data_IF_131320617770
#
_entry.id   IF_131320617770
#
_cell.length_a   1.000
_cell.length_b   1.000
_cell.length_c   1.000
_cell.angle_alpha   90.00
_cell.angle_beta   90.00
_cell.angle_gamma   90.00
#
_symmetry.space_group_name_H-M   'P 1'
#
loop_
_entity.id
_entity.type
_entity.pdbx_description
1 polymer ?
#
# COMPACT_ATOMS: atom_id res chain seq x y z
N UNK A 1 -3.36 -10.09 33.06
CA UNK A 1 -1.82 -10.09 32.34
C UNK A 1 -1.91 -9.92 30.86
N UNK A 2 -2.52 -8.82 30.35
CA UNK A 2 -2.81 -8.79 28.94
C UNK A 2 -1.60 -8.18 28.26
N UNK A 3 -0.85 -9.40 27.93
CA UNK A 3 0.73 -8.43 26.90
C UNK A 3 0.17 -7.85 26.00
N UNK A 4 0.11 -6.77 25.97
CA UNK A 4 0.41 -5.78 25.11
C UNK A 4 1.14 -6.04 23.67
N UNK A 5 0.93 -6.97 22.71
CA UNK A 5 1.58 -7.37 21.73
C UNK A 5 1.60 -6.57 20.82
N UNK A 6 2.75 -5.95 20.63
CA UNK A 6 3.23 -4.76 19.91
C UNK A 6 2.68 -5.71 18.53
N UNK A 7 2.30 -4.95 17.35
CA UNK A 7 1.91 -5.69 15.57
C UNK A 7 2.11 -4.40 14.82
N UNK A 8 3.66 -5.03 14.17
CA UNK A 8 3.43 -3.97 12.98
C UNK A 8 3.35 -5.25 11.81
N UNK A 9 2.10 -4.66 10.96
CA UNK A 9 1.88 -5.65 9.49
C UNK A 9 3.33 -5.07 8.84
N UNK A 10 4.23 -5.92 7.92
CA UNK A 10 4.42 -5.62 6.91
C UNK A 10 4.15 -6.72 5.54
N UNK A 11 3.90 -5.49 4.91
CA UNK A 11 2.75 -6.06 3.48
C UNK A 11 3.89 -5.47 2.11
N UNK A 12 3.46 -6.27 1.15
CA UNK A 12 3.70 -5.67 -0.16
C UNK A 12 2.86 -5.92 -1.33
N UNK A 13 2.96 -5.38 -2.14
CA UNK A 13 1.96 -5.23 -3.15
C UNK A 13 0.86 -5.35 -2.93
N UNK A 14 0.12 -6.03 -3.26
CA UNK A 14 -1.18 -6.39 -3.20
C UNK A 14 -1.79 -7.10 -1.32
N UNK A 15 -1.00 -7.71 -1.10
CA UNK A 15 -0.80 -7.61 0.10
C UNK A 15 -0.72 -6.60 1.08
N UNK A 16 -0.17 -5.66 0.94
CA UNK A 16 -0.37 -4.50 1.17
C UNK A 16 -1.78 -3.35 1.35
N UNK A 17 -2.49 -3.94 -0.41
CA UNK A 17 -3.67 -3.39 -0.57
C UNK A 17 -4.82 -4.57 0.81
N UNK A 18 -4.64 -5.57 1.28
CA UNK A 18 -5.62 -6.21 2.00
C UNK A 18 -4.77 -5.98 3.46
N UNK A 19 -3.56 -5.44 3.78
CA UNK A 19 -3.21 -4.82 5.33
C UNK A 19 -3.88 -3.32 5.57
N UNK A 20 -4.02 -2.27 4.47
CA UNK A 20 -4.70 -1.37 4.76
C UNK A 20 -6.77 -1.74 4.97
N UNK A 21 -6.59 -2.68 3.90
CA UNK A 21 -8.11 -2.95 4.25
C UNK A 21 -8.70 -3.57 5.88
N UNK A 22 -8.03 -4.27 5.80
CA UNK A 22 -7.64 -4.54 7.19
C UNK A 22 -8.05 -4.32 8.79
N UNK A 23 -6.87 -2.48 8.32
CA UNK A 23 -6.94 -1.50 9.75
C UNK A 23 -8.65 -0.96 8.98
N UNK A 24 -8.67 -0.53 8.03
CA UNK A 24 -10.04 0.00 7.97
C UNK A 24 -11.19 -0.86 8.26
N UNK A 25 -11.37 -1.90 8.14
CA UNK A 25 -12.33 -2.94 9.03
C UNK A 25 -12.11 -3.05 10.68
N UNK A 26 -11.12 -3.06 10.81
CA UNK A 26 -10.53 -2.74 12.25
C UNK A 26 -11.28 -1.72 12.63
N UNK A 27 -11.36 -0.35 12.32
CA UNK A 27 -11.66 1.12 12.63
C UNK A 27 -13.18 0.58 12.65
N UNK A 28 -13.73 0.39 11.58
CA UNK A 28 -15.35 0.20 11.07
C UNK A 28 -15.78 -0.83 12.60
N UNK A 29 -15.33 -1.94 12.25
CA UNK A 29 -16.10 -2.72 13.44
C UNK A 29 -15.45 -2.65 15.17
N UNK A 30 -14.35 -1.45 15.03
CA UNK A 30 -14.11 -1.59 16.44
C UNK A 30 -12.91 -1.68 17.52
N UNK A 31 -12.12 -2.58 16.45
CA UNK A 31 -11.11 -3.49 16.86
C UNK A 31 -9.99 -3.07 17.09
N UNK A 32 -9.07 -3.66 18.06
CA UNK A 32 -7.69 -2.98 18.18
C UNK A 32 -6.57 -3.21 16.77
N UNK A 33 -5.88 -2.01 16.52
CA UNK A 33 -5.25 -1.69 15.27
C UNK A 33 -3.81 -2.12 15.45
N UNK A 34 -3.21 -2.48 14.70
CA UNK A 34 -1.47 -2.49 14.43
C UNK A 34 -1.12 -1.21 15.01
N UNK A 35 0.29 -1.63 15.69
CA UNK A 35 0.67 -0.33 16.62
C UNK A 35 1.52 0.17 15.39
N UNK A 36 1.73 -0.17 13.87
CA UNK A 36 2.38 0.05 13.24
C UNK A 36 1.77 -0.68 11.57
N UNK A 37 2.27 0.08 10.61
CA UNK A 37 1.98 -0.52 9.03
C UNK A 37 3.10 -0.18 8.54
N UNK A 38 4.00 -1.13 7.24
CA UNK A 38 5.05 -0.80 6.38
C UNK A 38 4.57 -1.66 5.39
N UNK A 39 4.41 -0.51 4.53
CA UNK A 39 4.13 -1.03 3.29
C UNK A 39 4.57 -0.88 1.89
N UNK A 40 4.98 -2.05 0.78
CA UNK A 40 6.30 -1.86 -0.23
C UNK A 40 5.25 -1.92 -1.07
N UNK A 41 5.37 -0.84 -2.43
CA UNK A 41 4.99 -0.76 -3.36
C UNK A 41 3.22 -1.05 -3.72
N UNK A 42 2.74 -0.19 -2.72
CA UNK A 42 1.59 -0.99 -2.56
C UNK A 42 0.55 -0.71 -3.32
N UNK A 43 -0.78 -1.28 -3.53
CA UNK A 43 -1.77 -1.43 -4.51
C UNK A 43 -2.58 -0.98 -3.83
N UNK A 44 -3.18 0.67 -3.55
CA UNK A 44 -3.82 1.23 -2.68
C UNK A 44 -5.12 1.87 -3.44
N UNK A 45 -5.43 1.97 -4.68
CA UNK A 45 -6.30 2.36 -5.27
C UNK A 45 -7.08 1.24 -6.84
N UNK A 46 -7.91 0.31 -6.66
CA UNK A 46 -8.31 -0.40 -7.73
C UNK A 46 -8.90 -0.27 -8.44
N UNK A 47 -9.09 1.34 -8.72
CA UNK A 47 -9.37 1.89 -10.10
C UNK A 47 -8.53 2.22 -10.78
N UNK A 48 -8.45 1.69 -12.53
CA UNK A 48 -7.74 2.10 -12.84
C UNK A 48 -7.58 3.96 -13.44
N UNK A 49 -7.61 4.36 -12.43
CA UNK A 49 -7.65 6.01 -12.83
C UNK A 49 -6.35 6.04 -13.74
N UNK A 50 -6.42 6.89 -14.93
CA UNK A 50 -4.91 7.54 -15.37
C UNK A 50 -4.51 8.46 -14.58
N UNK A 51 -3.05 8.35 -13.88
CA UNK A 51 -1.97 9.28 -13.96
C UNK A 51 -0.42 8.65 -14.14
N UNK A 52 0.12 10.08 -13.77
CA UNK A 52 1.67 10.23 -14.53
C UNK A 52 2.22 8.71 -14.62
N UNK A 53 2.41 8.43 -13.64
CA UNK A 53 3.38 7.11 -13.30
C UNK A 53 2.53 5.90 -13.92
N UNK A 54 1.25 5.58 -13.46
CA UNK A 54 0.74 4.73 -14.53
C UNK A 54 0.83 4.56 -16.20
N UNK A 55 1.11 5.95 -16.55
CA UNK A 55 1.23 6.44 -18.10
C UNK A 55 2.97 6.06 -18.81
N UNK A 56 3.63 6.61 -17.61
CA UNK A 56 4.88 6.64 -17.49
C UNK A 56 5.73 5.26 -17.79
N UNK A 57 5.16 4.35 -16.87
CA UNK A 57 5.10 2.93 -16.05
C UNK A 57 4.67 1.67 -17.11
N UNK A 58 4.15 2.26 -18.20
CA UNK A 58 3.04 1.00 -18.76
C UNK A 58 3.91 -0.48 -19.03
N UNK A 59 5.26 -0.43 -19.28
CA UNK A 59 6.00 -1.51 -19.18
C UNK A 59 7.23 -1.99 -18.06
N UNK A 60 6.21 -1.80 -17.13
CA UNK A 60 7.20 -1.91 -15.49
C UNK A 60 7.21 -3.83 -16.05
N UNK A 61 8.89 -3.90 -15.37
CA UNK A 61 9.25 -5.54 -15.75
C UNK A 61 8.34 -6.44 -15.02
N UNK A 62 7.94 -5.92 -13.74
CA UNK A 62 6.66 -7.02 -12.73
C UNK A 62 5.41 -6.93 -13.52
N UNK A 63 5.33 -5.06 -13.09
CA UNK A 63 3.83 -4.94 -13.23
C UNK A 63 3.03 -4.28 -14.60
N UNK A 64 3.56 -4.72 -15.81
CA UNK A 64 3.36 -3.99 -17.27
C UNK A 64 1.67 -3.67 -16.92
N UNK A 65 1.24 -2.90 -17.93
CA UNK A 65 -0.19 -2.24 -17.97
C UNK A 65 -1.33 -3.36 -17.89
N UNK A 66 -0.80 -4.15 -18.70
CA UNK A 66 -1.81 -5.43 -19.17
C UNK A 66 -2.12 -6.26 -17.90
N UNK A 67 -0.77 -7.04 -17.35
CA UNK A 67 -0.45 -7.78 -16.43
C UNK A 67 -1.73 -6.75 -14.68
N UNK A 68 -1.36 -4.99 -14.83
CA UNK A 68 -1.84 -4.76 -13.90
C UNK A 68 -3.76 -4.47 -14.14
N UNK A 69 -4.14 -4.42 -15.37
CA UNK A 69 -5.62 -4.53 -15.63
C UNK A 69 -6.26 -5.79 -15.94
N UNK A 70 -5.65 -7.06 -15.78
CA UNK A 70 -5.86 -8.23 -15.46
C UNK A 70 -6.22 -8.41 -13.93
N UNK A 71 -5.19 -7.79 -12.92
CA UNK A 71 -5.15 -8.11 -11.84
C UNK A 71 -6.40 -7.58 -11.13
N UNK A 72 -6.58 -6.28 -11.78
CA UNK A 72 -7.89 -5.00 -11.65
C UNK A 72 -9.32 -5.71 -11.77
N UNK A 73 -9.60 -6.29 -13.05
CA UNK A 73 -10.32 -6.91 -12.99
C UNK A 73 -10.87 -8.16 -13.14
N UNK A 74 -9.74 -8.95 -12.47
CA UNK A 74 -9.97 -10.11 -11.86
C UNK A 74 -10.40 -9.91 -10.11
N UNK A 75 -9.69 -8.91 -9.58
CA UNK A 75 -10.01 -7.96 -8.51
C UNK A 75 -11.66 -8.00 -8.05
N UNK A 76 -12.17 -7.15 -9.26
CA UNK A 76 -13.24 -6.62 -9.12
C UNK A 76 -13.47 -6.98 -10.76
N UNK A 77 -14.73 -7.84 -10.92
CA UNK A 77 -14.69 -7.95 -12.31
C UNK A 77 -16.09 -7.27 -12.56
N UNK A 78 -16.04 -6.00 -13.64
CA UNK A 78 -16.94 -5.32 -14.32
C UNK A 78 -18.48 -5.85 -14.15
N UNK A 79 -18.51 -6.82 -14.44
CA UNK A 79 -20.00 -8.26 -14.83
C UNK A 79 -20.49 -9.13 -13.90
N UNK A 80 -20.47 -8.84 -12.71
CA UNK A 80 -21.46 -9.57 -11.68
C UNK A 80 -22.02 -9.19 -11.28
N UNK A 81 -23.04 -9.85 -11.09
CA UNK A 81 -24.85 -9.43 -11.08
C UNK A 81 -24.83 -9.44 -9.58
N UNK A 82 -24.63 -8.77 -8.80
CA UNK A 82 -25.07 -8.75 -7.24
C UNK A 82 -25.11 -7.82 -6.57
N UNK A 83 -25.75 -6.59 -6.05
CA UNK A 83 -25.33 -5.38 -4.87
C UNK A 83 -24.86 -5.81 -4.09
N UNK A 84 -23.94 -7.10 -3.76
CA UNK A 84 -23.42 -7.12 -2.68
C UNK A 84 -22.02 -7.25 -2.67
N UNK A 85 -21.26 -6.34 -1.89
CA UNK A 85 -20.19 -5.53 -1.97
C UNK A 85 -18.61 -5.78 -3.02
N UNK A 86 -19.07 -6.58 -4.28
CA UNK A 86 -18.31 -7.07 -4.82
C UNK A 86 -18.35 -5.84 -5.82
N UNK A 87 -19.19 -4.68 -5.71
CA UNK A 87 -19.15 -4.06 -7.12
C UNK A 87 -19.33 -2.66 -6.29
N UNK A 88 -18.61 -2.23 -5.79
CA UNK A 88 -18.53 -0.60 -5.40
C UNK A 88 -16.87 -0.58 -5.68
N UNK A 89 -16.13 0.28 -6.36
CA UNK A 89 -15.05 0.58 -6.59
C UNK A 89 -14.38 1.63 -5.30
N UNK A 90 -15.44 2.14 -4.73
CA UNK A 90 -15.42 3.01 -3.62
C UNK A 90 -15.24 2.36 -2.38
N UNK A 91 -15.73 0.85 -2.11
CA UNK A 91 -16.32 0.45 -0.72
C UNK A 91 -14.10 0.30 -0.15
N UNK A 92 -13.86 1.16 0.79
CA UNK A 92 -12.71 1.94 1.47
C UNK A 92 -12.02 0.08 1.56
N UNK A 93 -12.66 -1.04 1.89
CA UNK A 93 -12.15 -2.01 1.85
C UNK A 93 -11.51 -3.32 0.24
N UNK A 94 -12.13 -2.15 -0.90
CA UNK A 94 -11.47 -2.72 -2.27
C UNK A 94 -10.43 -1.52 -2.15
N UNK A 95 -10.33 -0.47 -2.02
CA UNK A 95 -9.34 0.47 -2.42
C UNK A 95 -9.19 1.38 -1.09
N UNK A 96 -8.61 1.42 -0.39
CA UNK A 96 -7.77 1.45 0.69
C UNK A 96 -7.85 3.27 0.53
N UNK A 97 -6.95 3.20 -0.64
CA UNK A 97 -6.46 4.96 -0.75
C UNK A 97 -7.50 5.46 -1.57
N UNK A 98 -8.76 5.23 -1.52
CA UNK A 98 -10.29 6.01 -1.69
C UNK A 98 -11.44 5.95 -0.35
N UNK A 99 -10.55 5.60 0.73
CA UNK A 99 -11.43 5.69 2.12
C UNK A 99 -12.17 6.90 2.30
N UNK A 100 -12.97 7.30 3.05
CA UNK A 100 -12.73 8.59 3.79
C UNK A 100 -12.11 9.15 4.75
N UNK A 101 -11.86 10.41 4.73
CA UNK A 101 -10.91 10.67 5.87
C UNK A 101 -11.59 11.15 6.72
N UNK A 102 -12.38 10.39 7.59
CA UNK A 102 -12.91 9.89 8.88
C UNK A 102 -12.49 8.95 9.43
N UNK A 103 -12.48 7.95 8.59
CA UNK A 103 -11.91 6.34 8.43
C UNK A 103 -10.26 6.65 8.73
N UNK A 104 -9.43 7.24 7.48
CA UNK A 104 -8.14 7.84 7.18
C UNK A 104 -7.30 8.17 8.88
N UNK A 105 -8.73 9.61 9.31
CA UNK A 105 -7.93 9.99 10.28
C UNK A 105 -7.57 8.84 11.71
N UNK A 106 -8.40 7.85 11.94
CA UNK A 106 -7.83 7.35 12.88
C UNK A 106 -6.85 5.47 12.08
N UNK A 107 -6.78 6.04 10.98
CA UNK A 107 -5.82 5.25 10.36
C UNK A 107 -4.45 4.78 11.45
N UNK A 108 -3.99 4.13 11.57
CA UNK A 108 -2.49 3.66 12.57
C UNK A 108 -1.35 3.89 11.46
N UNK A 109 -0.21 4.26 12.33
CA UNK A 109 1.04 5.04 11.93
C UNK A 109 1.38 3.84 10.60
N UNK A 110 1.90 5.01 9.33
CA UNK A 110 2.48 3.98 8.16
C UNK A 110 3.41 4.54 8.00
N UNK A 111 4.16 3.63 7.11
CA UNK A 111 5.51 3.45 6.78
C UNK A 111 5.22 3.21 5.06
N UNK A 112 5.24 3.99 4.34
CA UNK A 112 5.09 3.19 3.06
C UNK A 112 6.98 3.55 1.45
N UNK A 113 6.94 2.84 1.03
CA UNK A 113 8.21 2.52 -0.06
C UNK A 113 7.95 2.49 -1.11
N UNK A 114 8.40 2.74 -2.16
CA UNK A 114 8.03 2.45 -3.17
C UNK A 114 8.98 3.00 -4.43
N UNK A 115 9.10 2.36 -5.82
CA UNK A 115 10.30 2.91 -6.54
C UNK A 115 9.72 3.89 -7.53
N UNK A 116 10.23 4.81 -7.61
CA UNK A 116 10.41 5.90 -8.57
C UNK A 116 9.89 5.49 -10.01
N UNK A 117 9.97 4.28 -10.97
CA UNK A 117 9.90 3.91 -12.08
C UNK A 117 8.05 2.62 -12.00
N UNK A 118 7.60 2.57 -10.75
CA UNK A 118 6.65 2.15 -10.18
C UNK A 118 5.61 2.71 -10.40
N UNK A 119 4.07 2.09 -11.47
CA UNK A 119 3.17 2.64 -12.15
C UNK A 119 2.25 2.70 -10.50
N UNK A 120 2.62 2.17 -9.61
CA UNK A 120 1.67 3.01 -8.45
C UNK A 120 2.24 3.69 -7.21
N UNK A 121 3.44 4.38 -8.00
CA UNK A 121 3.92 5.64 -7.28
C UNK A 121 2.87 6.52 -7.02
N UNK A 122 2.00 7.08 -7.70
CA UNK A 122 1.21 8.17 -7.52
C UNK A 122 0.18 7.73 -6.67
N UNK A 123 -0.55 6.42 -6.42
CA UNK A 123 -1.34 5.93 -5.72
C UNK A 123 -1.19 5.85 -4.01
N UNK A 124 0.34 5.75 -3.57
CA UNK A 124 1.60 5.72 -2.85
C UNK A 124 1.44 7.35 -2.36
N UNK A 125 1.87 8.53 -2.87
CA UNK A 125 2.47 9.89 -2.81
C UNK A 125 0.46 10.20 -2.49
N UNK A 126 -0.61 10.04 -3.02
CA UNK A 126 -1.66 10.52 -2.92
C UNK A 126 -2.25 9.68 -1.44
N UNK A 127 -2.29 8.66 -1.11
CA UNK A 127 -2.11 8.34 0.50
C UNK A 127 -1.74 8.54 1.66
N UNK A 128 -0.02 8.88 1.68
CA UNK A 128 1.03 9.00 1.83
C UNK A 128 0.43 10.83 2.61
N UNK A 129 0.10 11.43 1.24
CA UNK A 129 -0.14 13.31 1.13
C UNK A 129 -1.48 12.92 1.91
N UNK A 130 -2.50 12.48 2.12
CA UNK A 130 -3.96 11.92 2.61
C UNK A 130 -3.38 11.71 4.15
N UNK A 131 -2.78 10.84 4.51
CA UNK A 131 -2.32 10.70 5.84
C UNK A 131 -1.76 11.96 6.43
N UNK A 132 -0.55 12.42 6.27
CA UNK A 132 -0.12 13.37 6.63
C UNK A 132 -0.79 14.59 7.03
N UNK A 133 -1.67 15.13 5.85
CA UNK A 133 -2.98 16.10 5.97
C UNK A 133 -3.76 16.04 7.24
N UNK A 134 -4.09 14.91 7.08
CA UNK A 134 -5.16 14.51 8.75
C UNK A 134 -4.20 14.36 9.99
N UNK A 135 -2.74 14.25 9.55
CA UNK A 135 -1.98 14.30 10.81
C UNK A 135 -1.97 13.35 11.25
N UNK A 136 -1.84 11.71 10.87
CA UNK A 136 -1.67 10.72 10.96
C UNK A 136 0.03 9.89 10.66
N UNK A 137 0.21 9.79 11.31
CA UNK A 137 1.78 9.58 11.30
C UNK A 137 2.54 8.72 10.23
N UNK A 138 2.78 9.28 9.26
CA UNK A 138 3.29 8.74 8.04
C UNK A 138 4.61 8.76 7.69
N UNK A 139 5.39 7.91 6.60
CA UNK A 139 6.34 8.22 5.66
C UNK A 139 6.49 7.90 4.57
N UNK A 140 6.90 8.35 3.48
CA UNK A 140 6.97 7.91 2.39
C UNK A 140 8.79 7.66 2.08
N UNK A 141 8.85 6.63 1.37
CA UNK A 141 10.51 6.85 0.47
C UNK A 141 10.15 5.98 -0.96
N UNK A 142 10.81 6.91 -1.46
CA UNK A 142 10.60 6.67 -3.22
C UNK A 142 11.93 6.61 -3.25
N UNK A 143 12.33 5.24 -4.15
CA UNK A 143 13.67 4.99 -4.40
C UNK A 143 13.95 4.77 -6.00
N UNK A 144 14.91 5.94 -6.35
CA UNK A 144 14.72 5.77 -7.31
C UNK A 144 15.93 4.88 -8.49
N UNK A 145 15.19 4.46 -9.55
CA UNK A 145 15.73 3.47 -10.54
C UNK A 145 15.19 2.20 -10.27
N UNK A 146 14.05 2.15 -9.41
CA UNK A 146 13.70 0.70 -8.98
C UNK A 146 12.37 0.91 -9.63
N UNK A 147 11.51 -0.40 -10.08
CA UNK A 147 10.74 -0.56 -10.48
C UNK A 147 9.65 -1.04 -9.72
N UNK A 148 8.39 -1.39 -10.16
CA UNK A 148 7.40 -2.54 -9.11
C UNK A 148 8.41 -3.72 -8.65
N UNK A 149 8.00 -4.24 -7.46
CA UNK A 149 8.45 -5.51 -7.02
C UNK A 149 9.94 -5.72 -6.63
N UNK A 150 10.68 -4.43 -6.89
CA UNK A 150 11.86 -4.34 -6.50
C UNK A 150 12.50 -5.63 -5.64
N UNK A 151 11.68 -5.88 -4.69
CA UNK A 151 12.73 -6.76 -3.23
C UNK A 151 13.06 -8.39 -4.00
N UNK A 152 12.41 -8.67 -5.35
CA UNK A 152 12.75 -9.53 -5.81
C UNK A 152 14.19 -9.38 -6.45
N UNK A 153 15.08 -8.56 -6.56
CA UNK A 153 15.84 -8.43 -7.62
C UNK A 153 17.13 -8.17 -6.50
N UNK A 154 17.04 -7.98 -5.22
CA UNK A 154 17.62 -7.90 -4.35
C UNK A 154 19.67 -8.22 -4.63
N UNK A 155 19.20 -9.57 -5.15
CA UNK A 155 20.94 -10.20 -5.61
C UNK A 155 21.38 -9.78 -6.77
N UNK A 156 20.15 -8.99 -7.41
CA UNK A 156 20.86 -8.23 -8.89
C UNK A 156 21.25 -6.87 -9.32
N UNK A 157 20.41 -6.48 -8.29
CA UNK A 157 20.54 -5.10 -8.52
C UNK A 157 20.45 -4.57 -7.16
N UNK A 158 22.21 -3.26 -7.13
CA UNK A 158 22.28 -2.91 -5.54
C UNK A 158 21.62 -1.92 -5.48
N UNK A 159 20.75 -0.98 -6.12
CA UNK A 159 19.93 -0.08 -5.47
C UNK A 159 19.04 -1.05 -4.67
N UNK A 160 18.26 -2.30 -5.63
CA UNK A 160 17.65 -2.97 -4.93
C UNK A 160 17.62 -3.62 -3.39
N UNK A 161 19.02 -4.22 -3.21
CA UNK A 161 19.53 -4.11 -2.26
C UNK A 161 19.27 -3.23 -0.75
N UNK A 162 20.39 -2.16 -1.30
CA UNK A 162 19.76 -1.08 -0.71
C UNK A 162 18.82 -0.89 0.15
N UNK A 163 17.52 -0.81 -0.72
CA UNK A 163 15.94 -0.40 -0.48
C UNK A 163 15.28 -1.71 0.62
N UNK A 164 15.68 -2.67 0.20
CA UNK A 164 15.79 -3.98 1.24
C UNK A 164 16.28 -3.73 2.66
N UNK A 165 17.81 -3.56 2.53
CA UNK A 165 18.57 -3.34 3.80
C UNK A 165 18.16 -1.96 4.73
N UNK A 166 17.38 -0.68 4.23
CA UNK A 166 17.02 0.58 4.23
C UNK A 166 15.73 0.17 5.12
N UNK A 167 14.70 -0.69 4.36
CA UNK A 167 13.47 -1.17 4.95
C UNK A 167 13.73 -2.20 6.11
N UNK A 168 14.72 -3.19 6.00
CA UNK A 168 14.80 -3.76 7.51
C UNK A 168 15.29 -2.73 8.55
N UNK A 169 15.87 -1.69 8.61
CA UNK A 169 16.23 -1.40 9.46
C UNK A 169 15.25 -0.38 9.94
N UNK A 170 14.49 -0.15 8.61
CA UNK A 170 13.13 1.19 9.22
C UNK A 170 12.21 0.39 10.34
N UNK A 171 12.05 -1.03 9.76
CA UNK A 171 11.36 -1.96 10.71
C UNK A 171 11.74 -2.21 12.09
N UNK A 172 13.45 -2.45 12.20
CA UNK A 172 13.86 -2.71 13.54
C UNK A 172 13.82 -1.38 14.43
N UNK A 173 13.84 -0.50 13.89
CA UNK A 173 13.93 1.35 14.21
C UNK A 173 12.50 1.44 15.05
N UNK A 174 11.56 0.49 14.65
CA UNK A 174 10.29 0.80 14.97
C UNK A 174 10.17 0.22 16.19
N UNK A 175 10.99 -1.27 16.28
CA UNK A 175 10.87 -1.96 17.24
C UNK A 175 12.05 -1.37 18.77
N UNK A 176 12.89 -0.94 18.02
CA UNK A 176 13.65 -0.18 19.13
C UNK A 176 13.22 1.30 20.10
N UNK A 177 12.52 1.93 19.31
CA UNK A 177 11.84 3.37 19.25
C UNK A 177 11.33 3.29 20.81
N UNK A 178 10.71 2.12 21.37
CA UNK A 178 9.62 1.96 22.27
C UNK A 178 10.55 1.28 23.39
#
# INVERSE_FOLDING_TARGET
MLISSYRVLVFVDAGANLGAALCIRCIQDGFDLPSGNVFMFPALNMHLSPSPSRFLHQNDPVLPRGILELALTSYYPSHGHSNQYKFNIHDPCVSPGLAEDALLEKFPPTALAVGDLDPLLDDSVDFYTRLSFLKVPATLKIYSGLSHGFLIYGDLVPEAQKAIDESCERVQNWFRLQ
#
